data_IF_638737789574
#
_entry.id   IF_638737789574
#
_cell.length_a   1.000
_cell.length_b   1.000
_cell.length_c   1.000
_cell.angle_alpha   90.00
_cell.angle_beta   90.00
_cell.angle_gamma   90.00
#
_symmetry.space_group_name_H-M   'P 1'
#
loop_
_entity.id
_entity.type
_entity.pdbx_description
1 polymer ?
#
# COMPACT_ATOMS: atom_id res chain seq x y z
N UNK A 1 -77.57 9.17 -15.09
CA UNK A 1 -76.93 8.56 -13.88
C UNK A 1 -75.31 8.98 -13.77
N UNK A 2 -74.80 10.14 -12.61
CA UNK A 2 -74.14 10.34 -11.60
C UNK A 2 -73.28 9.63 -10.92
N UNK A 3 -72.52 11.03 -10.73
CA UNK A 3 -71.26 10.83 -10.53
C UNK A 3 -71.18 10.41 -9.26
N UNK A 4 -70.12 9.66 -8.25
CA UNK A 4 -70.15 10.33 -7.21
C UNK A 4 -68.19 9.96 -6.56
N UNK A 5 -67.51 10.95 -5.71
CA UNK A 5 -66.83 11.27 -5.31
C UNK A 5 -66.21 10.10 -4.02
N UNK A 6 -64.93 9.48 -3.93
CA UNK A 6 -63.82 10.00 -3.14
C UNK A 6 -62.64 8.82 -2.72
N UNK A 7 -61.66 9.32 -2.86
CA UNK A 7 -60.43 9.30 -1.99
C UNK A 7 -60.30 8.37 -1.38
N UNK A 8 -58.50 8.30 -0.94
CA UNK A 8 -58.35 7.35 -0.04
C UNK A 8 -58.45 6.01 0.61
N UNK A 9 -57.34 4.85 0.06
CA UNK A 9 -56.88 4.31 1.41
C UNK A 9 -55.50 3.37 1.07
N UNK A 10 -54.52 3.25 1.14
CA UNK A 10 -53.42 1.99 1.61
C UNK A 10 -53.69 1.02 2.02
N UNK A 11 -53.82 -0.39 1.52
CA UNK A 11 -53.02 -1.30 2.75
C UNK A 11 -51.95 -1.68 2.25
N UNK A 12 -50.99 -1.33 3.24
CA UNK A 12 -49.49 -2.52 3.57
C UNK A 12 -50.12 -3.99 4.06
N UNK A 13 -48.86 -4.78 3.97
CA UNK A 13 -48.60 -6.08 3.88
C UNK A 13 -49.05 -6.89 2.88
N UNK A 14 -48.46 -7.89 2.35
CA UNK A 14 -48.13 -9.49 2.16
C UNK A 14 -47.07 -9.65 0.78
N UNK A 15 -45.75 -9.43 2.07
CA UNK A 15 -44.34 -9.59 1.60
C UNK A 15 -43.72 -10.16 2.88
N UNK A 16 -44.29 -10.52 3.60
CA UNK A 16 -43.64 -11.96 4.25
C UNK A 16 -43.53 -13.30 3.16
N UNK A 17 -41.99 -14.34 3.19
CA UNK A 17 -41.03 -15.07 3.93
C UNK A 17 -40.18 -15.20 3.25
N UNK A 18 -39.00 -14.60 3.03
CA UNK A 18 -38.02 -15.29 3.11
C UNK A 18 -36.59 -15.56 4.00
N UNK A 19 -37.08 -17.03 4.55
CA UNK A 19 -36.02 -16.87 5.82
C UNK A 19 -34.70 -16.93 4.87
N UNK A 20 -33.82 -17.05 6.16
CA UNK A 20 -31.84 -17.98 6.44
C UNK A 20 -31.17 -17.47 5.16
N UNK A 21 -30.53 -16.73 6.44
CA UNK A 21 -29.05 -16.76 6.38
C UNK A 21 -28.87 -18.32 6.47
N UNK A 22 -27.72 -18.81 5.45
CA UNK A 22 -27.06 -19.96 5.73
C UNK A 22 -25.71 -19.95 4.81
N UNK A 23 -24.76 -19.32 5.14
CA UNK A 23 -23.18 -19.36 4.15
C UNK A 23 -22.38 -19.84 5.10
N UNK A 24 -22.15 -21.23 5.20
CA UNK A 24 -21.21 -21.67 5.69
C UNK A 24 -20.27 -22.01 5.01
N UNK A 25 -19.27 -20.80 4.87
CA UNK A 25 -18.21 -20.80 4.31
C UNK A 25 -16.96 -20.38 5.19
N UNK A 26 -16.96 -21.98 6.05
CA UNK A 26 -15.66 -22.49 6.70
C UNK A 26 -14.31 -21.25 7.23
N UNK A 27 -14.50 -21.48 8.66
CA UNK A 27 -14.04 -20.50 9.40
C UNK A 27 -12.11 -21.44 9.22
N UNK A 28 -12.33 -22.75 8.85
CA UNK A 28 -11.14 -23.66 8.92
C UNK A 28 -10.50 -23.42 7.32
N UNK A 29 -11.14 -23.01 6.10
CA UNK A 29 -10.69 -22.31 4.98
C UNK A 29 -9.81 -21.45 5.25
N UNK A 30 -10.18 -20.42 5.89
CA UNK A 30 -9.50 -19.13 6.13
C UNK A 30 -8.35 -19.30 7.08
N UNK A 31 -8.51 -19.91 8.16
CA UNK A 31 -7.35 -20.04 8.83
C UNK A 31 -6.28 -21.01 8.25
N UNK A 32 -6.37 -21.80 6.95
CA UNK A 32 -4.93 -22.39 6.25
C UNK A 32 -4.97 -21.59 5.30
N UNK A 33 -5.26 -20.54 5.04
CA UNK A 33 -4.94 -19.26 4.28
C UNK A 33 -4.23 -18.57 4.80
N UNK A 34 -4.52 -18.32 6.52
CA UNK A 34 -3.85 -17.51 7.25
C UNK A 34 -2.28 -18.33 7.15
N UNK A 35 -2.00 -19.61 7.79
CA UNK A 35 -1.02 -20.15 7.96
C UNK A 35 0.06 -19.93 6.78
N UNK A 36 -0.31 -20.22 5.62
CA UNK A 36 0.41 -20.62 4.41
C UNK A 36 1.06 -19.33 4.20
N UNK A 37 0.78 -17.78 4.66
CA UNK A 37 1.22 -16.41 4.76
C UNK A 37 2.48 -16.40 5.01
N UNK A 38 2.25 -16.99 6.34
CA UNK A 38 3.65 -16.88 7.79
C UNK A 38 4.85 -17.95 7.08
N UNK A 39 4.86 -18.75 6.48
CA UNK A 39 6.15 -19.38 6.07
C UNK A 39 6.95 -18.90 4.63
N UNK A 40 7.04 -17.58 4.44
CA UNK A 40 8.09 -16.97 3.32
C UNK A 40 9.48 -17.28 4.07
N UNK A 41 10.08 -17.77 3.95
CA UNK A 41 11.34 -17.79 4.30
C UNK A 41 12.02 -16.46 3.83
N UNK A 42 12.40 -15.58 4.87
CA UNK A 42 12.88 -14.30 4.75
C UNK A 42 14.81 -14.88 4.19
N UNK A 43 14.80 -15.06 3.23
CA UNK A 43 16.08 -15.17 2.40
C UNK A 43 16.98 -13.18 2.68
N UNK A 44 18.13 -13.94 3.43
CA UNK A 44 19.16 -12.72 3.30
C UNK A 44 18.84 -12.21 2.21
N UNK A 45 18.55 -11.24 1.14
CA UNK A 45 18.49 -10.49 0.02
C UNK A 45 19.91 -9.79 0.21
N UNK A 46 21.09 -10.38 -0.36
CA UNK A 46 22.41 -9.51 -0.61
C UNK A 46 21.94 -8.23 -1.37
N UNK A 47 22.11 -7.57 -0.68
CA UNK A 47 21.88 -6.02 -1.15
C UNK A 47 23.29 -5.61 -1.37
N UNK A 48 23.21 -4.52 -2.24
CA UNK A 48 24.79 -3.70 -2.75
C UNK A 48 25.21 -2.40 -1.75
N UNK A 49 24.36 -2.02 -0.97
CA UNK A 49 24.32 -0.73 -0.51
C UNK A 49 22.56 -0.65 -0.07
N UNK A 50 22.68 0.47 1.66
CA UNK A 50 22.12 0.77 2.36
C UNK A 50 21.78 2.39 2.27
N UNK A 51 20.90 3.37 2.25
CA UNK A 51 20.63 4.85 2.33
C UNK A 51 19.62 4.65 3.63
N UNK A 52 19.88 5.86 4.59
CA UNK A 52 18.63 6.14 5.31
C UNK A 52 18.32 7.89 4.82
N UNK A 53 17.22 7.89 4.68
CA UNK A 53 15.94 8.70 4.92
C UNK A 53 15.09 8.99 5.54
N UNK A 54 14.66 10.55 5.66
CA UNK A 54 13.69 10.96 6.58
C UNK A 54 12.48 11.82 5.91
N UNK A 55 11.43 11.35 5.62
CA UNK A 55 10.44 11.76 5.14
C UNK A 55 9.38 12.50 5.73
N UNK A 56 9.09 14.24 5.73
CA UNK A 56 8.46 14.85 5.98
C UNK A 56 6.75 14.74 4.92
N UNK A 57 5.29 14.23 5.67
CA UNK A 57 4.75 13.85 5.25
C UNK A 57 3.31 15.26 5.32
N UNK A 58 3.86 15.70 6.42
CA UNK A 58 3.32 17.18 6.67
C UNK A 58 4.20 18.37 6.40
N UNK A 59 3.00 19.07 5.81
CA UNK A 59 2.43 19.72 5.82
C UNK A 59 1.38 18.86 4.49
N UNK A 60 2.55 18.41 3.06
CA UNK A 60 1.90 17.96 2.02
C UNK A 60 0.71 16.94 1.87
N UNK A 61 0.44 15.82 3.15
CA UNK A 61 -0.87 15.31 3.08
C UNK A 61 -1.83 15.84 2.97
N UNK A 62 -2.20 16.94 3.57
CA UNK A 62 -3.00 17.83 3.96
C UNK A 62 -3.85 18.40 2.84
N UNK A 63 -3.43 18.39 1.44
CA UNK A 63 -3.45 18.49 0.43
C UNK A 63 -4.28 17.91 -0.15
N UNK A 64 -4.99 16.66 0.30
CA UNK A 64 -5.92 15.66 0.10
C UNK A 64 -6.82 15.23 1.09
N UNK A 65 -8.18 15.02 0.92
CA UNK A 65 -9.64 14.64 2.00
C UNK A 65 -8.88 13.05 2.94
N UNK A 66 -9.16 13.18 3.91
CA UNK A 66 -8.92 12.10 5.21
C UNK A 66 -8.11 10.97 4.64
N UNK A 67 -9.24 10.45 4.04
CA UNK A 67 -9.67 9.09 3.53
C UNK A 67 -8.60 8.64 2.13
N UNK A 68 -7.90 9.65 1.78
CA UNK A 68 -6.92 9.54 0.54
C UNK A 68 -5.18 9.82 1.32
N UNK A 69 -5.32 10.03 2.74
CA UNK A 69 -4.04 10.62 2.96
C UNK A 69 -2.85 9.54 2.76
N UNK A 70 -3.26 8.37 3.43
CA UNK A 70 -2.30 7.33 3.42
C UNK A 70 -1.99 6.61 2.23
N UNK A 71 -2.45 6.62 1.06
CA UNK A 71 -2.26 6.88 -0.32
C UNK A 71 -1.73 7.74 -0.70
N UNK A 72 -1.88 9.03 -0.54
CA UNK A 72 -1.20 9.90 -0.54
C UNK A 72 0.42 10.37 -0.15
N UNK A 73 0.73 9.90 0.80
CA UNK A 73 2.32 9.46 2.02
C UNK A 73 2.94 8.59 1.43
N UNK A 74 2.28 7.53 0.66
CA UNK A 74 2.86 6.34 0.17
C UNK A 74 3.24 7.51 -1.63
N UNK A 75 2.60 7.62 -2.21
CA UNK A 75 3.13 8.42 -3.41
C UNK A 75 4.11 9.40 -2.78
N UNK A 76 4.19 10.30 -2.00
CA UNK A 76 5.03 11.08 -1.08
C UNK A 76 6.69 10.66 -1.03
N UNK A 77 6.39 9.58 -0.40
CA UNK A 77 7.48 8.82 0.10
C UNK A 77 8.28 8.32 -1.34
N UNK A 78 7.64 7.45 -2.33
CA UNK A 78 8.15 6.99 -3.34
C UNK A 78 9.05 8.42 -4.41
N UNK A 79 7.75 9.31 -4.89
CA UNK A 79 8.54 10.41 -5.39
C UNK A 79 9.66 10.90 -4.73
N UNK A 80 9.50 11.39 -3.20
CA UNK A 80 11.19 12.15 -2.30
C UNK A 80 12.29 10.87 -2.43
N UNK A 81 12.09 9.49 -2.40
CA UNK A 81 12.97 8.11 -2.67
C UNK A 81 13.50 8.62 -4.02
N UNK A 82 12.85 8.66 -5.47
CA UNK A 82 13.21 9.18 -6.87
C UNK A 82 13.59 10.53 -6.65
N UNK A 83 13.64 10.82 -5.68
CA UNK A 83 14.01 12.72 -6.04
C UNK A 83 15.70 12.74 -5.04
N UNK A 84 16.07 11.87 -4.13
CA UNK A 84 16.75 11.86 -3.24
C UNK A 84 18.43 10.12 -3.84
N UNK A 85 17.36 9.32 -4.19
CA UNK A 85 18.44 8.59 -4.30
C UNK A 85 18.19 8.41 -6.35
N UNK A 86 19.29 9.40 -6.43
CA UNK A 86 19.37 9.20 -7.91
C UNK A 86 20.83 8.58 -8.46
N UNK A 87 21.48 8.27 -7.51
CA UNK A 87 22.72 7.63 -8.30
C UNK A 87 22.99 6.69 -7.14
N UNK A 88 23.35 5.32 -7.58
CA UNK A 88 23.80 4.35 -6.77
C UNK A 88 25.47 4.12 -7.22
N UNK A 89 25.84 3.50 -6.25
CA UNK A 89 27.39 3.25 -5.99
C UNK A 89 27.94 1.78 -6.52
N UNK A 90 28.23 1.31 -7.29
CA UNK A 90 28.76 -0.40 -7.63
C UNK A 90 29.47 -0.42 -6.96
N UNK A 91 29.70 -1.83 -5.42
CA UNK A 91 30.63 -1.89 -4.49
C UNK A 91 31.54 -2.32 -5.37
N UNK A 92 31.32 -3.15 -6.28
CA UNK A 92 32.84 -4.00 -7.63
C UNK A 92 33.37 -2.82 -8.17
N UNK A 93 33.04 -1.82 -9.18
CA UNK A 93 33.72 -0.81 -9.91
C UNK A 93 33.58 0.24 -9.44
N UNK A 94 33.05 0.49 -7.92
CA UNK A 94 33.52 2.28 -7.85
C UNK A 94 32.60 3.16 -8.78
N UNK A 95 31.69 2.64 -9.56
CA UNK A 95 31.03 3.44 -11.03
C UNK A 95 29.91 4.29 -10.07
N UNK A 96 29.51 5.24 -10.17
CA UNK A 96 27.86 5.90 -9.80
C UNK A 96 27.35 5.77 -11.02
N UNK A 97 26.27 4.71 -11.21
CA UNK A 97 25.44 4.51 -11.58
C UNK A 97 24.21 5.32 -11.65
N UNK A 98 23.49 6.36 -12.47
CA UNK A 98 22.66 6.76 -12.41
C UNK A 98 20.94 6.14 -12.61
N UNK A 99 20.24 6.14 -11.42
CA UNK A 99 18.91 5.31 -11.68
C UNK A 99 18.12 5.98 -12.55
N UNK A 100 17.16 5.18 -14.16
CA UNK A 100 17.23 5.41 -14.79
C UNK A 100 15.34 5.19 -14.67
N UNK A 101 15.96 3.68 -13.99
CA UNK A 101 14.09 2.75 -14.22
C UNK A 101 14.40 2.17 -12.95
N UNK A 102 13.88 3.07 -11.38
CA UNK A 102 13.76 2.50 -10.32
C UNK A 102 12.58 1.79 -10.00
N UNK A 103 12.37 0.39 -9.34
CA UNK A 103 11.92 -0.51 -9.39
C UNK A 103 11.68 -0.28 -7.25
N UNK A 104 10.54 0.22 -7.36
CA UNK A 104 10.42 0.22 -6.15
C UNK A 104 9.42 -0.71 -4.85
N UNK A 105 10.25 -1.55 -3.87
CA UNK A 105 9.06 -2.10 -3.17
C UNK A 105 8.97 -1.52 -2.09
N UNK A 106 7.78 -1.80 -1.04
CA UNK A 106 7.58 -1.00 -0.17
C UNK A 106 6.97 -2.07 0.87
N UNK A 107 7.61 -2.60 1.58
CA UNK A 107 7.66 -3.78 2.44
C UNK A 107 6.18 -3.18 3.54
N UNK A 108 5.58 -4.60 3.61
CA UNK A 108 4.44 -4.33 4.70
C UNK A 108 4.26 -3.31 6.19
N UNK A 109 5.70 -3.73 6.12
CA UNK A 109 5.73 -2.60 8.38
C UNK A 109 5.71 -1.15 7.74
N UNK A 110 5.96 -0.42 6.29
CA UNK A 110 5.91 0.66 6.25
C UNK A 110 3.99 1.22 5.87
N UNK A 111 3.76 -0.23 5.14
CA UNK A 111 2.48 0.15 4.88
C UNK A 111 1.29 0.62 6.21
N UNK A 112 1.41 -0.38 7.04
CA UNK A 112 1.07 -0.36 8.28
C UNK A 112 1.40 0.96 8.97
N UNK A 113 2.69 1.49 9.28
CA UNK A 113 3.29 2.45 9.79
C UNK A 113 2.23 3.74 9.00
N UNK A 114 2.58 3.87 7.76
CA UNK A 114 1.83 5.05 6.74
C UNK A 114 -0.16 5.20 7.03
N UNK A 115 -0.04 3.99 6.90
CA UNK A 115 -2.27 3.96 7.36
C UNK A 115 -2.18 5.02 8.39
N UNK A 116 -1.66 5.22 9.33
CA UNK A 116 -1.61 6.37 10.75
C UNK A 116 -1.35 7.77 10.19
N UNK A 117 -0.70 7.78 8.97
CA UNK A 117 -0.48 9.12 8.83
C UNK A 117 0.60 9.37 9.39
N UNK A 118 1.82 9.24 9.80
CA UNK A 118 2.63 9.71 10.97
C UNK A 118 3.19 11.39 10.30
N UNK A 119 3.34 12.16 11.15
CA UNK A 119 4.41 13.39 10.66
C UNK A 119 5.16 13.41 9.82
N UNK A 120 6.50 12.45 10.42
CA UNK A 120 7.57 11.81 9.58
C UNK A 120 8.15 10.56 9.40
N UNK A 121 8.13 10.13 8.91
CA UNK A 121 8.53 8.66 8.87
C UNK A 121 10.21 8.65 8.54
N UNK A 122 11.08 7.80 9.39
CA UNK A 122 12.24 6.93 8.83
C UNK A 122 12.47 5.96 8.42
N UNK A 123 13.41 6.41 6.99
CA UNK A 123 13.23 4.85 6.21
C UNK A 123 14.38 4.45 5.99
N UNK A 124 14.35 3.09 5.90
CA UNK A 124 15.80 2.15 5.35
C UNK A 124 15.62 2.35 3.87
N UNK A 125 16.34 2.32 2.82
CA UNK A 125 16.21 1.65 1.55
C UNK A 125 17.74 1.11 0.89
N UNK A 126 17.25 -0.48 0.93
CA UNK A 126 18.05 -1.14 0.46
C UNK A 126 18.32 -0.82 -1.16
N UNK A 127 19.42 -1.12 -1.40
CA UNK A 127 19.49 -1.04 -3.04
C UNK A 127 20.25 -2.08 -3.59
N UNK A 128 19.21 -2.72 -5.02
CA UNK A 128 20.16 -3.84 -5.55
C UNK A 128 20.30 -3.55 -7.00
N UNK A 129 21.88 -3.24 -7.52
CA UNK A 129 21.63 -3.02 -8.94
C UNK A 129 21.23 -4.47 -9.80
N UNK A 130 20.47 -4.37 -10.57
CA UNK A 130 20.37 -5.23 -11.51
C UNK A 130 20.55 -5.42 -13.00
N UNK A 131 20.38 -3.67 -13.84
CA UNK A 131 21.54 -3.79 -14.83
C UNK A 131 22.11 -2.68 -14.76
N UNK A 132 23.53 -2.47 -14.93
CA UNK A 132 24.34 -0.91 -14.76
C UNK A 132 23.85 0.22 -15.82
N UNK A 133 24.30 -0.72 -17.14
CA UNK A 133 23.67 -0.10 -18.31
C UNK A 133 22.75 0.51 -18.88
N UNK A 134 21.81 -0.12 -18.46
CA UNK A 134 20.11 0.78 -17.98
C UNK A 134 19.74 1.52 -17.17
N UNK A 135 20.67 1.35 -16.11
CA UNK A 135 20.06 1.97 -14.83
C UNK A 135 19.04 1.27 -14.28
N UNK A 136 18.85 -0.03 -14.22
CA UNK A 136 18.01 -0.04 -13.86
C UNK A 136 18.36 -1.10 -12.50
N UNK A 137 17.60 0.04 -11.14
CA UNK A 137 17.79 -0.93 -9.51
C UNK A 137 16.81 -0.63 -8.85
N UNK A 138 16.90 -2.13 -8.48
CA UNK A 138 15.33 -2.68 -7.36
C UNK A 138 15.97 -1.73 -5.83
N UNK A 139 14.60 -0.77 -5.33
CA UNK A 139 14.79 -0.19 -4.40
C UNK A 139 13.84 -0.65 -3.27
N UNK A 140 14.25 -1.61 -1.97
CA UNK A 140 13.58 -1.76 -0.89
C UNK A 140 13.37 -1.41 0.17
N UNK A 141 12.15 -0.96 0.53
CA UNK A 141 11.85 0.34 1.65
C UNK A 141 10.96 -0.28 2.85
N UNK A 142 12.47 0.00 4.08
CA UNK A 142 11.92 -0.41 5.39
C UNK A 142 11.73 0.40 6.57
N UNK A 143 10.99 0.09 7.50
CA UNK A 143 11.08 1.12 8.33
C UNK A 143 12.26 0.82 9.39
N UNK A 144 12.78 2.02 9.99
CA UNK A 144 13.76 2.23 10.86
C UNK A 144 13.55 1.90 12.26
#
# INVERSE_FOLDING_TARGET
MQEPETEDTIPAEELQETSEEETPTSEEEVEEIREEIEKVPEEEEEYDGERFLTVSLFPRVLSAPKWRRSRKAIKLLKSDIQKYIKYVEEPLTGKRTRITRPEITISPKINEEIHSVPRKIRVKVAYKIVDPDRGRVSLSVEPL
#
